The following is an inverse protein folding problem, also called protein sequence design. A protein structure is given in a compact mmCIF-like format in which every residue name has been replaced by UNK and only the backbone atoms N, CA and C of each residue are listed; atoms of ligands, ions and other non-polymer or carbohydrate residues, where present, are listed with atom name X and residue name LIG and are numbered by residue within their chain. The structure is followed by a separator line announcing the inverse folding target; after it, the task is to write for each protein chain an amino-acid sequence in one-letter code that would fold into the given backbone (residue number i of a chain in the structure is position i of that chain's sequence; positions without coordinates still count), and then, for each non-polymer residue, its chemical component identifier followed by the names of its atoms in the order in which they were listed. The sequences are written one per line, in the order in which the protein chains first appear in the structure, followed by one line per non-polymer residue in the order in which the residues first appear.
data_IF_411238557849
#
_entry.id   IF_411238557849
#
_cell.length_a   1.000
_cell.length_b   1.000
_cell.length_c   1.000
_cell.angle_alpha   90.00
_cell.angle_beta   90.00
_cell.angle_gamma   90.00
#
_symmetry.space_group_name_H-M   'P 1'
#
loop_
_entity.id
_entity.type
_entity.pdbx_description
1 polymer ?
#
# COMPACT_ATOMS: atom_id res chain seq x y z
N UNK A 1 -20.60 -51.19 -22.55
CA UNK A 1 -20.08 -50.16 -21.12
C UNK A 1 -20.11 -48.95 -21.24
N UNK A 2 -21.33 -47.97 -20.67
CA UNK A 2 -20.77 -46.63 -21.07
C UNK A 2 -20.24 -46.27 -19.57
N UNK A 3 -18.71 -45.08 -19.45
CA UNK A 3 -18.09 -44.71 -18.70
C UNK A 3 -18.56 -43.42 -18.38
N UNK A 4 -19.38 -43.00 -17.43
CA UNK A 4 -20.11 -41.60 -17.28
C UNK A 4 -19.16 -41.20 -16.41
N UNK A 5 -18.19 -39.92 -17.21
CA UNK A 5 -17.46 -39.35 -16.31
C UNK A 5 -18.25 -37.61 -15.72
N UNK A 6 -18.15 -37.63 -14.17
CA UNK A 6 -19.34 -36.89 -13.90
C UNK A 6 -17.80 -36.28 -13.10
N UNK A 7 -17.56 -35.10 -13.62
CA UNK A 7 -16.52 -33.99 -13.23
C UNK A 7 -16.96 -32.69 -13.38
N UNK A 8 -18.31 -32.44 -12.34
CA UNK A 8 -18.83 -31.11 -11.77
C UNK A 8 -18.20 -29.85 -10.97
N UNK A 9 -17.12 -29.39 -11.39
CA UNK A 9 -16.27 -28.42 -10.53
C UNK A 9 -17.20 -27.47 -10.46
N UNK A 10 -17.52 -27.64 -9.05
CA UNK A 10 -18.51 -26.41 -8.62
C UNK A 10 -17.56 -25.03 -8.47
N UNK A 11 -18.18 -24.35 -9.49
CA UNK A 11 -17.76 -23.42 -9.69
C UNK A 11 -18.21 -22.42 -7.99
N UNK A 12 -17.36 -22.10 -7.02
CA UNK A 12 -18.21 -21.87 -5.74
C UNK A 12 -18.49 -20.17 -6.29
N UNK A 13 -20.01 -19.88 -5.54
CA UNK A 13 -20.75 -18.90 -5.80
C UNK A 13 -19.61 -17.88 -5.24
N UNK A 14 -19.96 -16.42 -5.72
CA UNK A 14 -19.15 -15.41 -4.98
C UNK A 14 -19.15 -14.57 -3.95
N UNK A 15 -18.69 -14.71 -3.17
CA UNK A 15 -18.80 -14.56 -1.60
C UNK A 15 -18.95 -13.37 -1.36
N UNK A 16 -20.16 -12.86 -0.60
CA UNK A 16 -21.07 -11.82 -0.82
C UNK A 16 -20.55 -10.68 0.40
N UNK A 17 -19.16 -10.70 0.96
CA UNK A 17 -18.46 -9.93 1.22
C UNK A 17 -18.14 -8.75 -0.07
N UNK A 18 -18.17 -7.69 0.44
CA UNK A 18 -17.64 -6.44 -0.18
C UNK A 18 -16.06 -6.64 -0.31
N UNK A 19 -15.67 -6.76 -1.63
CA UNK A 19 -14.24 -6.42 -2.46
C UNK A 19 -13.65 -5.95 -1.11
N UNK A 20 -12.35 -6.12 -1.03
CA UNK A 20 -11.86 -5.30 0.07
C UNK A 20 -9.84 -5.13 -0.79
N UNK A 21 -9.91 -3.84 -0.91
CA UNK A 21 -8.36 -3.48 -1.95
C UNK A 21 -7.39 -2.63 -0.91
N UNK A 22 -6.60 -3.11 -0.42
CA UNK A 22 -5.35 -2.34 -0.18
C UNK A 22 -4.95 -1.56 -0.99
N UNK A 23 -4.50 -0.56 -0.63
CA UNK A 23 -3.51 0.69 -1.67
C UNK A 23 -2.38 0.76 -1.04
N UNK A 24 -1.27 0.83 -1.04
CA UNK A 24 -0.17 1.61 -0.47
C UNK A 24 0.33 2.62 -1.14
N UNK A 25 0.33 3.37 -0.28
CA UNK A 25 0.72 5.14 -0.22
C UNK A 25 1.72 5.57 0.13
N UNK A 26 2.80 6.45 -0.73
CA UNK A 26 3.40 6.94 0.36
C UNK A 26 3.70 8.75 -0.73
N UNK A 27 4.83 9.48 -0.57
CA UNK A 27 5.07 10.93 -0.92
C UNK A 27 5.11 11.03 -2.24
N UNK A 28 5.27 9.38 -3.30
CA UNK A 28 6.02 9.62 -4.30
C UNK A 28 4.33 9.63 -5.57
N UNK A 29 4.40 10.28 -6.57
CA UNK A 29 3.13 11.06 -7.61
C UNK A 29 3.24 9.20 -8.22
N UNK A 30 3.58 7.90 -7.77
CA UNK A 30 3.61 6.61 -8.32
C UNK A 30 2.89 6.08 -7.46
N UNK A 31 2.73 6.04 -6.40
CA UNK A 31 1.64 5.53 -5.59
C UNK A 31 0.64 6.56 -5.65
N UNK A 32 0.25 7.31 -5.96
CA UNK A 32 -0.63 8.67 -5.85
C UNK A 32 -1.36 8.00 -7.37
N UNK A 33 -0.80 7.87 -8.52
CA UNK A 33 -1.20 7.34 -9.63
C UNK A 33 -1.66 6.28 -9.69
N UNK A 34 -1.22 4.94 -8.72
CA UNK A 34 -1.52 3.96 -8.90
C UNK A 34 -2.87 3.26 -7.71
N UNK A 35 -3.35 4.62 -6.63
CA UNK A 35 -4.56 4.90 -6.15
C UNK A 35 -5.64 5.12 -7.35
N UNK A 36 -5.07 6.24 -7.77
CA UNK A 36 -6.37 6.69 -9.03
C UNK A 36 -6.60 6.31 -10.09
N UNK A 37 -5.69 5.38 -10.24
CA UNK A 37 -6.08 4.26 -11.45
C UNK A 37 -7.26 2.83 -10.74
N UNK A 38 -6.34 2.38 -9.56
CA UNK A 38 -7.21 1.55 -8.49
C UNK A 38 -8.71 1.64 -8.54
N UNK A 39 -9.09 3.33 -8.28
CA UNK A 39 -10.46 3.50 -7.59
C UNK A 39 -11.23 3.75 -9.33
N UNK A 40 -10.28 4.12 -10.19
CA UNK A 40 -11.26 4.03 -11.73
C UNK A 40 -11.15 2.60 -12.18
N UNK A 41 -10.42 1.83 -12.45
CA UNK A 41 -10.66 0.53 -13.28
C UNK A 41 -11.04 -0.90 -12.21
N UNK A 42 -10.95 -0.94 -11.01
CA UNK A 42 -11.10 -1.94 -9.77
C UNK A 42 -12.14 -1.33 -9.11
N UNK A 43 -12.46 -0.45 -8.64
CA UNK A 43 -13.45 -0.20 -7.71
C UNK A 43 -14.55 0.56 -8.47
N UNK A 44 -14.61 0.99 -9.53
CA UNK A 44 -15.59 1.76 -10.21
C UNK A 44 -16.10 0.84 -10.99
N UNK A 45 -15.27 -0.20 -11.72
CA UNK A 45 -15.81 -1.01 -12.56
C UNK A 45 -16.92 -2.39 -12.08
N UNK A 46 -16.58 -2.33 -10.80
CA UNK A 46 -17.77 -3.07 -9.87
C UNK A 46 -18.98 -2.57 -9.72
N UNK A 47 -19.76 -1.58 -10.61
CA UNK A 47 -20.65 -0.74 -10.63
C UNK A 47 -22.17 -1.49 -10.95
N UNK A 48 -22.02 -2.98 -10.87
CA UNK A 48 -22.85 -3.92 -11.29
C UNK A 48 -23.54 -4.10 -9.81
N UNK A 49 -25.12 -3.48 -9.27
CA UNK A 49 -26.21 -3.29 -8.94
C UNK A 49 -26.32 -3.81 -7.60
N UNK A 50 -25.95 -5.24 -7.32
CA UNK A 50 -25.93 -6.20 -6.67
C UNK A 50 -24.74 -6.62 -5.48
N UNK A 51 -23.62 -5.94 -5.48
CA UNK A 51 -22.83 -5.88 -4.19
C UNK A 51 -22.48 -4.86 -3.06
N UNK A 52 -22.35 -4.94 -2.10
CA UNK A 52 -21.85 -3.76 -0.49
C UNK A 52 -20.86 -3.23 -1.63
N UNK A 53 -20.68 -1.89 -1.01
CA UNK A 53 -19.95 -1.20 -1.93
C UNK A 53 -18.62 -1.39 -1.74
N UNK A 54 -17.63 -1.65 -2.66
CA UNK A 54 -16.30 -2.03 -2.33
C UNK A 54 -15.01 -1.18 -1.27
N UNK A 55 -14.27 -1.38 -0.49
CA UNK A 55 -13.02 -0.84 0.41
C UNK A 55 -12.74 -0.87 0.48
N UNK A 56 -11.73 0.41 0.40
CA UNK A 56 -10.14 0.58 -0.07
C UNK A 56 -9.60 1.28 1.33
N UNK A 57 -8.15 -0.13 1.43
CA UNK A 57 -7.55 0.57 3.13
C UNK A 57 -6.54 1.14 2.25
N UNK A 58 -6.21 2.04 2.77
CA UNK A 58 -5.00 3.07 2.35
C UNK A 58 -4.12 2.69 3.19
N UNK A 59 -3.13 2.44 3.11
CA UNK A 59 -1.78 1.83 4.06
C UNK A 59 -0.71 2.84 3.65
N UNK A 60 -0.25 3.62 5.02
CA UNK A 60 1.24 4.20 5.09
C UNK A 60 2.36 3.23 5.44
N UNK A 61 3.01 3.64 5.36
CA UNK A 61 4.24 2.97 6.14
C UNK A 61 4.93 3.83 7.13
N UNK A 62 5.55 4.40 7.88
CA UNK A 62 6.22 5.32 8.58
C UNK A 62 7.48 4.44 8.53
N UNK A 63 8.76 5.17 8.22
CA UNK A 63 9.64 4.14 8.24
C UNK A 63 10.26 4.36 9.95
N UNK A 64 11.05 3.21 10.83
CA UNK A 64 10.91 3.34 11.81
C UNK A 64 12.64 4.14 11.78
N UNK A 65 12.16 5.09 13.21
CA UNK A 65 14.01 6.45 13.57
C UNK A 65 15.25 5.67 13.02
N UNK A 66 15.86 5.98 12.56
CA UNK A 66 17.35 5.85 12.43
C UNK A 66 17.36 6.02 13.95
N UNK A 67 17.44 5.07 15.53
CA UNK A 67 18.31 4.89 16.80
C UNK A 67 19.73 5.46 16.46
N UNK A 68 20.21 5.81 16.12
CA UNK A 68 21.79 5.65 15.96
C UNK A 68 22.57 6.81 14.57
N UNK A 69 23.01 7.36 14.68
CA UNK A 69 23.82 7.94 13.52
C UNK A 69 25.03 8.05 13.94
N UNK A 70 25.59 7.03 13.10
CA UNK A 70 27.31 6.48 13.96
C UNK A 70 28.14 7.97 13.32
N UNK A 71 28.30 8.77 13.82
CA UNK A 71 29.33 9.93 13.88
C UNK A 71 30.77 9.51 13.50
N UNK A 72 30.83 9.59 12.15
CA UNK A 72 32.51 9.52 11.89
C UNK A 72 33.49 10.37 12.11
N UNK A 73 33.69 10.03 13.46
CA UNK A 73 34.83 11.32 14.34
C UNK A 73 36.06 10.72 14.87
N UNK A 74 35.92 9.27 14.47
CA UNK A 74 37.16 8.47 15.03
C UNK A 74 37.08 8.16 16.47
N UNK A 75 36.68 8.73 17.12
CA UNK A 75 36.69 8.82 18.71
C UNK A 75 35.53 7.61 19.60
N UNK A 76 34.92 6.95 18.74
CA UNK A 76 34.00 5.55 19.25
C UNK A 76 32.76 6.00 19.96
N UNK A 77 32.44 7.79 20.50
CA UNK A 77 31.23 8.49 21.26
C UNK A 77 30.58 8.67 20.40
N UNK A 78 29.23 7.74 19.65
CA UNK A 78 28.54 8.06 19.32
C UNK A 78 27.04 8.78 20.01
N UNK A 79 26.97 9.97 19.52
CA UNK A 79 26.53 11.20 20.00
C UNK A 79 24.61 10.44 20.39
N UNK A 80 24.42 10.73 21.55
CA UNK A 80 22.92 10.42 21.92
C UNK A 80 22.09 11.28 21.83
N UNK A 81 21.15 11.51 20.64
CA UNK A 81 20.38 12.61 20.90
C UNK A 81 19.88 13.17 21.24
N UNK A 82 19.17 14.47 21.84
CA UNK A 82 18.91 14.83 22.75
C UNK A 82 17.42 14.12 23.10
N UNK A 83 16.48 14.55 23.82
CA UNK A 83 15.00 13.61 23.85
C UNK A 83 14.41 14.40 22.99
N UNK A 84 14.68 15.95 22.96
CA UNK A 84 13.97 16.66 22.29
C UNK A 84 14.26 17.02 20.52
N UNK A 85 15.43 16.67 19.97
CA UNK A 85 15.46 16.20 18.98
C UNK A 85 14.28 15.18 18.47
N UNK A 86 14.93 14.13 18.98
CA UNK A 86 14.25 12.64 19.27
C UNK A 86 12.23 13.53 18.37
N UNK A 87 11.98 13.78 19.34
CA UNK A 87 10.52 14.18 19.51
C UNK A 87 10.49 15.45 18.16
N UNK A 88 10.78 16.49 17.97
CA UNK A 88 10.62 17.02 17.26
C UNK A 88 10.80 16.21 15.45
N UNK A 89 11.58 15.26 15.46
CA UNK A 89 11.78 14.32 14.37
C UNK A 89 10.67 12.99 14.64
N UNK A 90 10.05 13.33 15.36
CA UNK A 90 8.93 12.12 15.84
C UNK A 90 7.60 12.97 15.23
N UNK A 91 7.24 14.38 15.57
CA UNK A 91 6.40 15.41 14.98
C UNK A 91 6.35 15.98 13.43
N UNK A 92 7.60 15.57 13.01
CA UNK A 92 7.85 16.07 11.69
C UNK A 92 7.41 14.95 10.60
N UNK A 93 8.15 13.56 11.21
CA UNK A 93 7.35 12.14 10.47
C UNK A 93 5.83 12.15 10.61
N UNK A 94 5.22 11.76 12.03
CA UNK A 94 4.11 12.32 11.75
C UNK A 94 3.26 13.23 10.98
N UNK A 95 3.88 14.34 11.06
CA UNK A 95 3.28 15.59 9.73
C UNK A 95 3.42 15.06 8.51
N UNK A 96 4.49 14.22 8.06
CA UNK A 96 4.46 14.15 6.61
C UNK A 96 3.60 12.75 6.52
N UNK A 97 3.16 11.60 7.12
CA UNK A 97 2.65 10.96 7.01
C UNK A 97 0.63 11.27 6.78
N UNK A 98 0.40 12.49 7.74
CA UNK A 98 -0.45 13.18 7.85
C UNK A 98 -0.98 13.72 6.37
N UNK A 99 0.21 14.62 5.86
CA UNK A 99 0.18 14.75 4.09
C UNK A 99 -0.01 14.04 3.04
N UNK A 100 0.53 12.75 3.48
CA UNK A 100 0.19 11.82 2.61
C UNK A 100 -1.21 11.30 2.60
N UNK A 101 -1.44 10.81 3.86
CA UNK A 101 -2.75 10.38 3.91
C UNK A 101 -3.98 11.63 3.53
N UNK A 102 -3.53 12.65 3.77
CA UNK A 102 -4.47 13.71 3.31
C UNK A 102 -4.36 13.99 1.50
N UNK A 103 -3.40 13.96 1.19
CA UNK A 103 -3.08 13.82 -0.60
C UNK A 103 -4.16 12.78 -1.28
N UNK A 104 -3.83 11.61 -0.34
CA UNK A 104 -5.06 10.07 -1.23
C UNK A 104 -6.11 10.23 -0.55
N UNK A 105 -6.70 10.57 0.48
CA UNK A 105 -7.93 10.49 0.60
C UNK A 105 -8.71 12.08 0.01
N UNK A 106 -8.05 12.94 -0.44
CA UNK A 106 -8.73 14.14 -1.46
C UNK A 106 -8.90 13.28 -2.97
N UNK A 107 -7.63 12.18 -3.29
CA UNK A 107 -7.85 11.46 -4.90
C UNK A 107 -9.06 10.78 -4.51
N UNK A 108 -9.54 10.22 -3.37
CA UNK A 108 -11.01 9.36 -2.96
C UNK A 108 -12.02 10.23 -2.96
N UNK A 109 -12.39 11.30 -2.84
CA UNK A 109 -13.39 12.41 -3.21
C UNK A 109 -14.12 12.13 -4.40
N UNK A 110 -13.28 11.75 -5.41
CA UNK A 110 -13.93 11.79 -6.48
C UNK A 110 -14.72 10.23 -6.78
N UNK A 111 -14.99 9.64 -5.78
CA UNK A 111 -15.87 8.21 -4.97
C UNK A 111 -16.37 8.02 -4.28
N UNK A 112 -17.56 8.64 -4.24
CA UNK A 112 -17.84 8.93 -3.11
C UNK A 112 -19.09 7.67 -2.38
N UNK A 113 -19.08 6.58 -3.66
CA UNK A 113 -19.56 5.40 -3.08
C UNK A 113 -18.45 4.45 -2.75
N UNK A 114 -17.23 4.79 -2.17
CA UNK A 114 -15.97 3.68 -1.67
C UNK A 114 -16.05 4.10 -0.51
N UNK A 115 -16.14 3.03 0.29
CA UNK A 115 -15.68 3.02 1.58
C UNK A 115 -14.23 3.01 1.61
N UNK A 116 -13.76 4.52 2.33
CA UNK A 116 -12.31 4.70 2.72
C UNK A 116 -11.93 4.51 3.99
N UNK A 117 -11.01 3.38 4.83
CA UNK A 117 -10.39 3.47 5.85
C UNK A 117 -8.47 4.00 5.30
N UNK A 118 -8.30 4.08 6.31
CA UNK A 118 -6.69 4.37 6.47
C UNK A 118 -6.36 3.84 8.15
N UNK A 119 -4.87 3.11 7.23
CA UNK A 119 -4.33 2.25 8.22
C UNK A 119 -2.51 3.20 8.19
N UNK A 120 -2.24 3.82 9.30
CA UNK A 120 -0.43 4.23 9.05
C UNK A 120 0.07 3.37 10.57
N UNK A 121 1.05 2.96 10.17
CA UNK A 121 2.11 1.77 10.74
C UNK A 121 3.08 2.60 10.74
N UNK A 122 3.99 2.14 12.05
CA UNK A 122 5.08 2.27 11.89
C UNK A 122 6.45 1.24 12.02
N UNK A 123 7.50 1.20 10.52
CA UNK A 123 8.37 -0.19 10.99
C UNK A 123 8.42 -0.23 9.21
N UNK A 124 8.86 -0.77 8.90
CA UNK A 124 9.79 -1.38 7.70
C UNK A 124 8.51 -1.25 6.35
N UNK A 125 8.23 -0.92 5.33
CA UNK A 125 7.22 -0.80 4.74
C UNK A 125 7.12 -2.58 4.09
N UNK A 126 7.96 -3.13 3.81
CA UNK A 126 7.81 -4.23 3.41
C UNK A 126 6.93 -4.90 4.11
N UNK A 127 7.51 -4.77 5.62
CA UNK A 127 6.53 -6.10 6.90
C UNK A 127 5.05 -5.04 6.72
N UNK A 128 5.14 -3.92 7.12
CA UNK A 128 3.75 -2.96 7.11
C UNK A 128 3.09 -3.41 6.34
N UNK A 129 3.09 -3.23 4.75
CA UNK A 129 2.34 -3.31 3.62
C UNK A 129 1.68 -4.94 3.42
N UNK A 130 2.69 -5.93 3.69
CA UNK A 130 1.98 -7.01 3.54
C UNK A 130 1.33 -7.32 5.16
N UNK A 131 1.76 -7.06 6.18
CA UNK A 131 0.70 -7.42 7.42
C UNK A 131 -0.72 -6.67 7.12
N UNK A 132 -0.91 -5.25 6.37
CA UNK A 132 -1.57 -4.46 6.49
C UNK A 132 -2.68 -5.67 5.59
N UNK A 133 -2.28 -6.03 4.64
CA UNK A 133 -2.63 -6.87 3.43
C UNK A 133 -3.32 -7.59 4.08
N UNK A 134 -2.74 -8.49 5.06
CA UNK A 134 -3.10 -9.88 5.56
C UNK A 134 -4.20 -9.87 6.66
N UNK A 135 -3.89 -8.73 7.87
CA UNK A 135 -5.11 -8.73 8.65
C UNK A 135 -6.56 -8.00 8.39
N UNK A 136 -5.89 -6.94 7.11
CA UNK A 136 -7.31 -6.62 6.18
C UNK A 136 -8.30 -8.13 5.57
N UNK A 137 -7.65 -8.84 5.40
CA UNK A 137 -8.12 -9.46 4.20
C UNK A 137 -8.49 -9.39 3.02
N UNK A 138 -7.27 -8.46 2.83
CA UNK A 138 -7.79 -8.14 1.18
C UNK A 138 -7.24 -9.11 -0.13
N UNK A 139 -8.34 -8.36 -0.58
CA UNK A 139 -8.71 -9.45 -2.09
C UNK A 139 -8.13 -9.06 -3.31
N UNK A 140 -6.87 -8.18 -2.92
CA UNK A 140 -5.91 -7.98 -3.64
C UNK A 140 -5.33 -6.27 -3.19
N UNK A 141 -3.86 -6.60 -2.96
CA UNK A 141 -3.09 -5.35 -2.61
C UNK A 141 -2.64 -4.44 -4.36
N UNK A 142 -2.66 -3.00 -4.41
CA UNK A 142 -2.55 -2.53 -5.38
C UNK A 142 -1.37 -1.51 -4.52
N UNK A 143 -0.63 -0.96 -5.51
CA UNK A 143 0.67 0.05 -5.29
C UNK A 143 1.60 0.60 -6.90
N UNK A 144 2.16 1.18 -6.55
CA UNK A 144 3.32 1.72 -7.71
C UNK A 144 4.13 1.43 -7.25
N UNK A 145 4.73 1.02 -9.17
CA UNK A 145 6.00 0.23 -9.39
C UNK A 145 7.16 0.36 -8.78
N UNK A 146 7.22 2.13 -7.99
CA UNK A 146 8.71 2.68 -7.41
C UNK A 146 8.04 3.45 -6.40
N UNK A 147 8.55 4.20 -5.02
CA UNK A 147 8.52 4.45 -4.03
C UNK A 147 9.53 6.12 -4.09
N UNK A 148 9.13 6.63 -3.03
CA UNK A 148 10.34 7.75 -2.61
C UNK A 148 11.50 7.32 -2.39
N UNK A 149 12.33 7.72 -3.69
CA UNK A 149 14.09 7.16 -3.46
C UNK A 149 14.62 6.10 -4.57
N UNK A 150 13.72 6.61 -5.89
CA UNK A 150 14.27 5.83 -6.75
C UNK A 150 15.33 6.19 -7.35
N UNK A 151 15.67 4.90 -7.76
CA UNK A 151 17.14 5.11 -8.75
C UNK A 151 16.37 4.51 -10.38
N UNK A 152 16.71 5.12 -11.50
CA UNK A 152 16.48 4.83 -12.89
C UNK A 152 16.50 3.75 -13.35
N UNK A 153 17.37 3.24 -13.20
CA UNK A 153 17.99 1.44 -13.85
C UNK A 153 17.10 0.78 -13.17
N UNK A 154 16.39 0.69 -11.95
CA UNK A 154 15.66 -0.14 -11.25
C UNK A 154 14.01 -0.19 -12.16
N UNK A 155 13.85 -2.02 -12.77
CA UNK A 155 12.84 -1.89 -13.27
C UNK A 155 11.62 -2.03 -12.02
N UNK A 156 11.73 -2.47 -10.86
CA UNK A 156 10.73 -2.13 -10.04
C UNK A 156 11.14 -1.95 -8.54
N UNK A 157 10.79 -1.06 -7.92
CA UNK A 157 11.04 -0.70 -6.36
C UNK A 157 11.71 -1.85 -5.49
N UNK A 158 12.60 -1.92 -4.58
CA UNK A 158 12.19 -2.77 -3.49
C UNK A 158 11.49 -3.31 -2.56
N UNK A 159 10.50 -2.40 -2.84
CA UNK A 159 9.14 -2.45 -1.77
C UNK A 159 7.98 -3.23 -2.50
N UNK A 160 7.71 -2.71 -3.60
CA UNK A 160 7.23 -3.40 -4.54
C UNK A 160 7.72 -5.02 -4.89
N UNK A 161 8.72 -5.03 -5.21
CA UNK A 161 9.41 -6.38 -5.43
C UNK A 161 8.90 -7.71 -4.14
N UNK A 162 9.38 -6.88 -3.05
CA UNK A 162 8.87 -7.87 -2.22
C UNK A 162 7.84 -8.06 -1.88
N UNK A 163 6.73 -7.40 -1.93
CA UNK A 163 5.38 -7.79 -1.90
C UNK A 163 5.22 -8.04 -2.90
N UNK A 164 5.45 -8.44 -4.04
CA UNK A 164 4.72 -9.25 -5.18
C UNK A 164 5.52 -10.48 -4.66
N UNK A 165 6.20 -10.79 -4.33
CA UNK A 165 6.96 -12.24 -3.70
C UNK A 165 6.90 -12.78 -2.23
N UNK A 166 5.96 -12.03 -1.46
CA UNK A 166 5.65 -12.18 -0.11
C UNK A 166 4.18 -12.20 0.64
N UNK A 167 3.33 -11.15 -0.12
CA UNK A 167 1.96 -10.87 0.37
C UNK A 167 1.06 -12.08 -0.54
N UNK A 168 0.53 -12.67 0.65
CA UNK A 168 -0.98 -13.77 0.27
C UNK A 168 -1.37 -13.36 -0.63
N UNK A 169 -2.17 -12.38 -0.86
CA UNK A 169 -3.25 -12.21 -1.85
C UNK A 169 -2.25 -11.85 -2.96
N UNK A 170 -3.45 -11.33 -4.43
CA UNK A 170 -2.74 -10.88 -6.03
C UNK A 170 -2.35 -9.45 -5.40
N UNK A 171 -1.33 -9.32 -6.28
CA UNK A 171 -0.30 -7.97 -5.79
C UNK A 171 -0.46 -7.30 -7.14
N UNK A 172 -0.91 -6.09 -7.66
CA UNK A 172 -0.73 -5.29 -8.77
C UNK A 172 0.14 -4.15 -8.50
N UNK A 173 1.03 -3.94 -9.59
CA UNK A 173 1.98 -3.09 -9.68
C UNK A 173 1.36 -2.13 -10.52
N UNK A 174 1.38 -0.91 -10.29
CA UNK A 174 0.60 0.14 -11.41
C UNK A 174 1.78 0.99 -11.71
N UNK A 175 2.27 0.68 -13.10
CA UNK A 175 3.29 1.92 -13.75
C UNK A 175 2.87 3.26 -13.81
N UNK A 176 3.27 4.36 -14.07
CA UNK A 176 2.95 5.43 -14.15
C UNK A 176 3.28 5.49 -15.68
N UNK A 177 3.01 5.89 -17.02
CA UNK A 177 2.93 6.38 -17.91
C UNK A 177 4.33 7.42 -17.99
N UNK A 178 5.22 7.50 -18.56
CA UNK A 178 6.63 8.25 -18.32
C UNK A 178 5.72 9.39 -19.03
N UNK A 179 5.92 10.94 -18.65
CA UNK A 179 5.32 11.68 -19.48
C UNK A 179 6.59 12.27 -20.60
N UNK A 180 5.74 12.04 -21.57
CA UNK A 180 6.34 12.43 -22.57
C UNK A 180 6.92 14.04 -22.81
#
# INVERSE_FOLDING_TARGET
MAAEVAGGGAVGAPSSSPRRVVVAVDESEESMHALSWCLSNVVSAGKAAVAPPPSVVLVHARSPRPLYYPTIDGTGTGYVMTQQVVDCMEQYMASAADTVVTKAKTICTAFPDVRVETCVEKGDPRDVICGAAEKAGADMLVMGSHGYGFLQWALMGSVSNHCVQNCKCPVVVVKRPDSA
#
